data_IF_448631362665
#
_entry.id   IF_448631362665
#
_cell.length_a   1.000
_cell.length_b   1.000
_cell.length_c   1.000
_cell.angle_alpha   90.00
_cell.angle_beta   90.00
_cell.angle_gamma   90.00
#
_symmetry.space_group_name_H-M   'P 1'
#
loop_
_entity.id
_entity.type
_entity.pdbx_description
1 polymer ?
#
# COMPACT_ATOMS: atom_id res chain seq x y z
N UNK A 1 -49.27 44.81 11.19
CA UNK A 1 -49.22 43.86 11.56
C UNK A 1 -48.81 42.90 10.33
N UNK A 2 -47.81 42.41 10.41
CA UNK A 2 -47.55 41.05 9.14
C UNK A 2 -48.96 39.99 8.97
N UNK A 3 -48.64 39.46 7.83
CA UNK A 3 -50.00 39.05 7.39
C UNK A 3 -50.07 37.29 8.01
N UNK A 4 -50.31 36.40 8.44
CA UNK A 4 -50.07 35.43 9.16
C UNK A 4 -49.69 34.54 8.02
N UNK A 5 -49.91 34.84 6.52
CA UNK A 5 -49.05 33.97 5.41
C UNK A 5 -47.26 34.11 5.32
N UNK A 6 -47.09 35.66 5.62
CA UNK A 6 -45.54 36.20 5.41
C UNK A 6 -45.07 35.13 6.86
N UNK A 7 -45.66 35.46 7.97
CA UNK A 7 -44.86 34.71 8.95
C UNK A 7 -44.91 32.80 8.84
N UNK A 8 -45.48 32.50 8.23
CA UNK A 8 -45.86 31.10 7.86
C UNK A 8 -44.63 30.96 6.29
N UNK A 9 -44.21 31.83 6.21
CA UNK A 9 -42.85 31.87 5.10
C UNK A 9 -41.99 32.26 5.43
N UNK A 10 -41.99 32.75 6.56
CA UNK A 10 -40.83 33.11 7.24
C UNK A 10 -40.22 32.10 8.54
N UNK A 11 -40.78 31.50 9.36
CA UNK A 11 -40.86 30.24 9.60
C UNK A 11 -40.27 29.05 8.55
N UNK A 12 -41.06 28.38 7.56
CA UNK A 12 -40.49 27.87 6.76
C UNK A 12 -38.39 27.74 6.32
N UNK A 13 -38.86 29.08 6.00
CA UNK A 13 -37.02 29.61 5.36
C UNK A 13 -36.62 29.23 6.51
N UNK A 14 -36.43 29.31 7.69
CA UNK A 14 -35.84 29.49 8.90
C UNK A 14 -35.58 27.88 9.43
N UNK A 15 -36.69 26.87 9.73
CA UNK A 15 -36.55 25.58 9.46
C UNK A 15 -35.67 24.93 8.37
N UNK A 16 -35.66 25.83 7.15
CA UNK A 16 -35.02 25.01 6.22
C UNK A 16 -33.47 25.38 6.30
N UNK A 17 -33.16 26.79 6.77
CA UNK A 17 -31.76 26.97 7.38
C UNK A 17 -31.69 26.02 8.26
N UNK A 18 -32.57 26.34 9.15
CA UNK A 18 -31.62 25.25 10.65
C UNK A 18 -31.75 23.63 10.17
N UNK A 19 -32.76 23.42 9.12
CA UNK A 19 -32.55 22.06 8.44
C UNK A 19 -31.14 21.92 7.35
N UNK A 20 -31.18 22.59 6.61
CA UNK A 20 -29.38 22.69 5.86
C UNK A 20 -27.91 22.91 7.07
N UNK A 21 -28.23 23.86 7.55
CA UNK A 21 -27.10 23.91 8.92
C UNK A 21 -26.92 22.73 9.55
N UNK A 22 -28.12 22.12 10.14
CA UNK A 22 -27.52 20.68 10.99
C UNK A 22 -27.59 19.62 9.99
N UNK A 23 -27.53 19.78 8.44
CA UNK A 23 -27.24 18.67 7.56
C UNK A 23 -25.74 18.90 7.39
N UNK A 24 -25.45 20.39 7.10
CA UNK A 24 -23.85 20.67 6.98
C UNK A 24 -23.36 19.97 8.30
N UNK A 25 -23.46 20.48 9.64
CA UNK A 25 -22.84 19.97 11.11
C UNK A 25 -23.08 18.33 11.10
N UNK A 26 -24.03 17.65 10.50
CA UNK A 26 -24.00 16.17 10.37
C UNK A 26 -23.26 15.52 9.19
N UNK A 27 -22.70 16.14 8.18
CA UNK A 27 -21.95 15.99 7.00
C UNK A 27 -20.03 16.48 7.97
N UNK A 28 -20.16 17.39 8.73
CA UNK A 28 -19.14 17.23 8.96
C UNK A 28 -18.05 16.55 10.38
N UNK A 29 -19.13 16.31 11.17
CA UNK A 29 -19.06 15.44 12.39
C UNK A 29 -19.67 14.18 12.01
N UNK A 30 -18.55 13.02 12.36
CA UNK A 30 -18.92 11.65 12.21
C UNK A 30 -19.46 11.19 13.39
N UNK A 31 -21.08 10.81 13.51
CA UNK A 31 -21.98 10.55 14.62
C UNK A 31 -21.34 8.84 14.70
N UNK A 32 -21.96 8.45 15.74
CA UNK A 32 -22.33 6.92 16.35
C UNK A 32 -23.82 6.59 15.46
N UNK A 33 -24.51 7.22 15.42
CA UNK A 33 -26.03 7.15 14.61
C UNK A 33 -25.74 7.18 13.18
N UNK A 34 -24.74 7.29 12.45
CA UNK A 34 -24.74 7.54 11.19
C UNK A 34 -25.46 5.77 10.93
N UNK A 35 -26.44 5.29 11.59
CA UNK A 35 -27.33 4.07 11.29
C UNK A 35 -28.76 4.15 10.78
N UNK A 36 -28.72 5.31 9.75
CA UNK A 36 -29.91 5.98 8.82
C UNK A 36 -29.89 4.45 8.34
N UNK A 37 -29.18 3.74 7.73
CA UNK A 37 -29.10 2.39 7.16
C UNK A 37 -28.39 1.02 8.03
N UNK A 38 -29.20 0.43 8.83
CA UNK A 38 -28.26 -0.59 8.93
C UNK A 38 -26.57 -0.78 8.66
N UNK A 39 -25.76 -0.49 9.66
CA UNK A 39 -24.31 -0.39 9.17
C UNK A 39 -24.09 -1.81 9.05
N UNK A 40 -23.61 -1.98 7.63
CA UNK A 40 -23.39 -3.18 7.04
C UNK A 40 -22.49 -4.15 7.75
N UNK A 41 -22.78 -5.57 7.53
CA UNK A 41 -21.79 -6.45 8.64
C UNK A 41 -20.47 -6.15 8.46
N UNK A 42 -20.05 -5.51 7.80
CA UNK A 42 -18.70 -5.10 7.37
C UNK A 42 -18.16 -4.09 8.28
N UNK A 43 -19.45 -3.13 8.32
CA UNK A 43 -18.77 -1.46 9.42
C UNK A 43 -18.51 -1.86 10.87
N UNK A 44 -19.70 -3.25 11.11
CA UNK A 44 -19.91 -3.49 12.16
C UNK A 44 -18.93 -4.09 12.59
N UNK A 45 -18.30 -4.71 11.87
CA UNK A 45 -16.93 -6.00 12.43
C UNK A 45 -15.78 -4.98 12.53
N UNK A 46 -15.26 -4.64 11.42
CA UNK A 46 -14.49 -3.06 11.68
C UNK A 46 -14.39 -2.60 12.75
N UNK A 47 -15.37 -1.92 13.12
CA UNK A 47 -15.71 -0.58 14.37
C UNK A 47 -15.21 0.98 13.48
N UNK A 48 -15.20 0.79 12.70
CA UNK A 48 -14.04 2.56 11.92
C UNK A 48 -15.11 3.42 12.74
N UNK A 49 -16.74 3.84 12.30
CA UNK A 49 -17.63 4.76 12.62
C UNK A 49 -17.85 5.27 14.44
N UNK A 50 -17.47 3.98 15.46
CA UNK A 50 -17.16 4.56 16.61
C UNK A 50 -15.97 5.35 17.61
N UNK A 51 -15.21 4.30 16.36
CA UNK A 51 -13.90 4.80 16.70
C UNK A 51 -13.57 6.56 16.01
N UNK A 52 -13.50 6.84 14.95
CA UNK A 52 -13.89 7.85 14.87
C UNK A 52 -15.08 8.90 14.74
N UNK A 53 -15.98 8.55 16.14
CA UNK A 53 -17.38 9.65 16.25
C UNK A 53 -16.63 10.54 17.04
N UNK A 54 -17.43 11.99 16.88
CA UNK A 54 -16.78 13.10 17.02
C UNK A 54 -15.87 13.75 16.29
N UNK A 55 -15.21 13.15 15.39
CA UNK A 55 -13.62 13.74 14.80
C UNK A 55 -14.76 14.50 13.51
N UNK A 56 -14.05 15.76 12.91
CA UNK A 56 -14.52 16.02 11.65
C UNK A 56 -13.33 15.14 10.61
N UNK A 57 -14.66 14.98 9.79
CA UNK A 57 -14.37 13.85 8.79
C UNK A 57 -13.77 14.26 7.66
N UNK A 58 -13.73 16.04 7.44
CA UNK A 58 -12.84 16.50 6.54
C UNK A 58 -11.65 16.82 6.92
N UNK A 59 -11.45 17.37 8.39
CA UNK A 59 -9.83 17.58 9.07
C UNK A 59 -9.34 15.98 8.94
N UNK A 60 -9.70 14.56 9.69
CA UNK A 60 -9.54 13.49 9.25
C UNK A 60 -8.94 13.27 8.24
N UNK A 61 -9.82 13.71 7.13
CA UNK A 61 -9.45 13.04 5.78
C UNK A 61 -8.00 14.26 5.50
N UNK A 62 -8.13 15.14 5.97
CA UNK A 62 -6.51 15.94 5.27
C UNK A 62 -5.27 15.34 5.60
N UNK A 63 -5.56 14.41 6.65
CA UNK A 63 -4.36 13.58 6.74
C UNK A 63 -3.95 12.71 6.16
N UNK A 64 -4.59 12.11 5.21
CA UNK A 64 -4.64 11.12 4.50
C UNK A 64 -3.92 11.87 2.84
N UNK A 65 -4.87 13.19 2.36
CA UNK A 65 -4.40 13.68 1.45
C UNK A 65 -2.79 13.72 0.63
N UNK A 66 -2.52 13.44 -0.36
CA UNK A 66 -1.29 13.48 -1.06
C UNK A 66 -0.10 15.20 -0.14
N UNK A 67 0.92 14.84 -0.39
CA UNK A 67 1.47 16.30 -0.09
C UNK A 67 2.16 17.05 -1.09
N UNK A 68 1.90 18.16 -0.71
CA UNK A 68 2.66 19.29 -1.95
C UNK A 68 3.79 20.01 -0.68
N UNK A 69 4.86 19.51 -1.89
CA UNK A 69 6.51 19.45 -1.91
C UNK A 69 6.98 20.92 -1.48
N UNK A 70 6.05 21.96 -1.74
CA UNK A 70 5.73 23.07 -1.23
C UNK A 70 5.89 23.40 0.25
N UNK A 71 4.60 23.41 0.25
CA UNK A 71 4.28 23.39 1.60
C UNK A 71 4.36 22.57 3.13
N UNK A 72 4.83 20.95 2.80
CA UNK A 72 5.41 20.27 3.26
C UNK A 72 6.37 19.62 3.33
N UNK A 73 7.61 20.19 2.85
CA UNK A 73 8.57 19.60 2.00
C UNK A 73 9.47 18.37 3.23
N UNK A 74 9.68 18.29 4.25
CA UNK A 74 9.72 17.47 5.02
C UNK A 74 8.73 16.01 4.53
N UNK A 75 7.72 16.07 4.79
CA UNK A 75 6.71 14.99 4.73
C UNK A 75 7.03 14.24 2.87
N UNK A 76 7.01 15.48 1.87
CA UNK A 76 7.57 14.82 0.77
C UNK A 76 8.51 13.97 0.28
N UNK A 77 9.92 14.11 1.25
CA UNK A 77 11.33 13.68 1.69
C UNK A 77 11.00 12.10 2.08
N UNK A 78 10.16 12.15 2.95
CA UNK A 78 9.62 10.97 3.75
C UNK A 78 8.71 10.03 3.03
N UNK A 79 8.01 10.40 2.09
CA UNK A 79 7.16 9.29 0.96
C UNK A 79 8.28 9.18 0.02
N UNK A 80 9.22 10.12 -0.65
CA UNK A 80 10.07 9.92 -1.63
C UNK A 80 11.06 8.28 -1.11
N UNK A 81 12.10 8.67 0.34
CA UNK A 81 12.39 7.82 1.19
C UNK A 81 11.96 6.36 1.28
N UNK A 82 10.41 6.59 1.28
CA UNK A 82 9.47 5.06 1.41
C UNK A 82 9.32 4.53 0.20
N UNK A 83 8.75 5.20 -0.92
CA UNK A 83 9.06 4.74 -1.92
C UNK A 83 10.46 4.19 -2.58
N UNK A 84 11.13 4.81 -2.11
CA UNK A 84 12.75 4.23 -2.83
C UNK A 84 12.93 3.14 -1.86
N UNK A 85 12.69 2.96 -0.81
CA UNK A 85 12.83 1.31 0.22
C UNK A 85 12.21 0.91 -0.18
N UNK A 86 10.76 1.15 -0.59
CA UNK A 86 10.05 -0.56 -1.43
C UNK A 86 10.75 -0.58 -2.49
N UNK A 87 11.07 0.00 -3.57
CA UNK A 87 11.68 -0.27 -4.59
C UNK A 87 12.93 -1.50 -4.32
N UNK A 88 14.19 -0.92 -3.92
CA UNK A 88 15.36 -1.58 -3.03
C UNK A 88 15.02 -3.11 -2.42
N UNK A 89 13.98 -2.73 -1.86
CA UNK A 89 13.22 -4.22 -1.07
C UNK A 89 12.67 -5.25 -1.90
N UNK A 90 12.74 -4.46 -3.26
CA UNK A 90 11.97 -6.13 -4.57
C UNK A 90 13.15 -6.12 -4.79
N UNK A 91 14.17 -5.90 -5.22
CA UNK A 91 15.56 -6.53 -5.54
C UNK A 91 16.15 -7.54 -4.39
N UNK A 92 15.93 -6.76 -2.82
CA UNK A 92 16.98 -7.54 -2.05
C UNK A 92 16.06 -9.20 -1.54
N UNK A 93 14.42 -8.76 -1.59
CA UNK A 93 13.68 -9.71 -1.54
C UNK A 93 13.21 -11.22 -2.33
N UNK A 94 14.67 -11.33 -2.89
CA UNK A 94 14.44 -12.38 -3.77
C UNK A 94 15.25 -13.43 -3.43
N UNK A 95 15.06 -14.65 -4.19
CA UNK A 95 15.83 -16.01 -3.91
C UNK A 95 17.53 -16.15 -3.84
N UNK A 96 17.86 -15.06 -4.62
CA UNK A 96 19.49 -15.45 -5.20
C UNK A 96 20.48 -14.86 -3.98
N UNK A 97 19.36 -13.55 -3.33
CA UNK A 97 19.84 -12.57 -1.89
C UNK A 97 19.96 -13.31 -0.91
N UNK A 98 18.59 -13.60 -0.05
CA UNK A 98 18.13 -14.12 0.87
C UNK A 98 17.61 -15.61 0.82
N UNK A 99 17.55 -16.30 0.05
CA UNK A 99 17.56 -17.83 -0.02
C UNK A 99 15.88 -18.00 -0.10
N UNK A 100 15.61 -19.39 -0.93
CA UNK A 100 13.98 -19.64 -0.46
C UNK A 100 13.60 -19.94 0.57
N UNK A 101 14.11 -20.75 1.85
CA UNK A 101 13.66 -20.90 2.99
C UNK A 101 13.39 -19.21 3.62
N UNK A 102 14.28 -18.56 3.61
CA UNK A 102 13.95 -17.22 3.89
C UNK A 102 12.23 -16.51 3.28
N UNK A 103 11.85 -16.91 2.09
CA UNK A 103 10.79 -16.28 1.51
C UNK A 103 9.89 -17.11 1.28
N UNK A 104 9.70 -18.51 2.22
CA UNK A 104 8.67 -19.43 2.35
C UNK A 104 8.70 -19.19 3.67
N UNK A 105 9.40 -18.46 5.15
CA UNK A 105 9.01 -18.21 6.27
C UNK A 105 8.71 -16.48 6.16
N UNK A 106 8.84 -15.67 5.35
CA UNK A 106 8.31 -14.13 4.93
C UNK A 106 6.74 -14.15 4.34
N UNK A 107 6.38 -15.53 4.45
CA UNK A 107 5.07 -16.01 3.52
C UNK A 107 4.16 -16.39 4.71
N UNK A 108 4.88 -16.63 5.98
CA UNK A 108 4.11 -17.59 6.82
C UNK A 108 3.06 -16.43 7.24
N UNK A 109 1.78 -17.09 7.71
CA UNK A 109 0.73 -16.62 8.32
C UNK A 109 0.39 -17.10 9.76
N UNK A 110 0.47 -18.63 9.60
CA UNK A 110 0.06 -19.23 11.14
C UNK A 110 1.71 -19.84 11.87
N UNK A 111 1.72 -19.52 13.00
CA UNK A 111 2.91 -20.04 13.54
C UNK A 111 2.98 -21.80 13.59
N UNK A 112 1.44 -22.57 13.34
CA UNK A 112 1.51 -23.91 13.50
C UNK A 112 1.50 -24.59 11.92
N UNK A 113 1.43 -23.60 10.98
CA UNK A 113 1.16 -23.92 9.83
C UNK A 113 2.42 -23.11 8.66
N UNK A 114 2.67 -24.57 8.19
CA UNK A 114 4.02 -23.97 6.58
C UNK A 114 3.23 -23.63 5.45
N UNK A 115 3.63 -22.84 4.67
CA UNK A 115 3.15 -22.33 3.72
C UNK A 115 3.62 -22.84 2.63
N UNK A 116 2.72 -23.28 1.69
CA UNK A 116 3.24 -24.06 0.37
C UNK A 116 3.36 -22.87 -0.92
N UNK A 117 3.58 -21.85 -0.43
CA UNK A 117 4.60 -21.23 -2.00
C UNK A 117 5.08 -20.14 -0.67
N UNK A 118 6.45 -19.60 -1.59
CA UNK A 118 7.41 -18.19 -1.20
C UNK A 118 6.74 -17.29 -0.91
N UNK A 119 7.38 -16.18 -0.61
CA UNK A 119 7.03 -14.79 -0.67
C UNK A 119 7.53 -14.55 -1.66
N UNK A 120 6.79 -13.59 -3.03
CA UNK A 120 7.21 -13.41 -4.06
C UNK A 120 6.99 -11.82 -3.90
N UNK A 121 8.50 -11.14 -4.17
CA UNK A 121 8.51 -9.87 -3.75
C UNK A 121 7.62 -8.84 -5.36
N UNK A 122 7.82 -9.71 -6.54
CA UNK A 122 7.55 -9.01 -7.83
C UNK A 122 6.06 -8.27 -7.58
N UNK A 123 6.16 -7.48 -8.23
CA UNK A 123 4.75 -6.78 -8.49
C UNK A 123 4.79 -5.77 -9.95
N UNK A 124 3.64 -6.00 -10.57
CA UNK A 124 3.83 -4.68 -11.44
C UNK A 124 3.54 -3.42 -11.45
N UNK A 125 3.96 -2.56 -12.19
CA UNK A 125 4.39 -1.32 -11.89
C UNK A 125 2.92 -0.27 -11.08
N UNK A 126 2.02 -0.88 -11.68
CA UNK A 126 0.55 0.02 -11.50
C UNK A 126 -0.08 -0.86 -9.87
N UNK A 127 0.58 -2.43 -9.98
CA UNK A 127 0.49 -2.60 -8.34
C UNK A 127 1.41 -2.34 -7.50
N UNK A 128 1.98 -2.37 -7.69
CA UNK A 128 3.73 -1.05 -6.54
C UNK A 128 3.03 0.10 -6.34
N UNK A 129 2.63 1.00 -7.21
CA UNK A 129 2.25 2.35 -6.82
C UNK A 129 1.22 2.40 -6.05
N UNK A 130 0.05 1.36 -6.89
CA UNK A 130 -1.10 1.23 -5.63
C UNK A 130 -0.95 1.26 -4.42
N UNK A 131 0.21 0.06 -3.96
CA UNK A 131 0.11 -0.29 -2.64
C UNK A 131 1.20 0.65 -1.85
N UNK A 132 1.85 1.02 -2.28
CA UNK A 132 2.94 2.39 -1.69
C UNK A 132 2.16 3.33 -1.47
N UNK A 133 1.21 4.04 -2.44
CA UNK A 133 0.46 5.11 -1.75
C UNK A 133 -0.55 4.31 -0.88
N UNK A 134 -0.95 3.40 -0.55
CA UNK A 134 -1.73 3.24 0.39
C UNK A 134 -0.48 3.17 1.83
N UNK A 135 0.63 2.78 2.04
CA UNK A 135 1.46 2.72 3.17
C UNK A 135 2.12 4.10 3.26
N UNK A 136 2.10 5.27 2.05
CA UNK A 136 2.31 6.55 1.88
C UNK A 136 1.23 7.18 3.07
N UNK A 137 0.15 7.17 2.41
CA UNK A 137 -1.30 7.29 3.04
C UNK A 137 -1.33 7.34 5.05
N UNK A 138 -0.53 5.91 5.05
CA UNK A 138 -0.83 5.77 6.89
C UNK A 138 0.46 6.62 7.53
N UNK A 139 1.51 6.44 6.67
CA UNK A 139 3.03 7.34 7.30
C UNK A 139 2.42 8.38 7.52
N UNK A 140 2.06 9.32 6.22
CA UNK A 140 1.28 10.71 6.22
C UNK A 140 0.15 10.87 7.30
N UNK A 141 -1.03 10.05 7.81
CA UNK A 141 -1.71 9.81 8.65
C UNK A 141 -0.75 10.26 10.09
N UNK A 142 -0.15 9.56 10.51
CA UNK A 142 0.62 9.59 11.55
C UNK A 142 1.20 10.42 11.74
N UNK A 143 1.81 11.21 10.85
CA UNK A 143 3.04 12.48 11.01
C UNK A 143 2.03 13.48 11.16
N UNK A 144 1.03 13.84 10.14
CA UNK A 144 0.50 15.08 10.19
C UNK A 144 -0.50 14.69 11.68
N UNK A 145 -1.08 13.60 12.08
CA UNK A 145 -2.16 13.63 13.49
C UNK A 145 -1.17 13.95 14.57
N UNK A 146 0.45 13.71 14.55
CA UNK A 146 1.07 13.69 15.63
C UNK A 146 1.39 15.16 15.65
N UNK A 147 1.45 16.25 14.39
CA UNK A 147 1.64 17.78 14.23
C UNK A 147 0.44 18.04 14.64
N UNK A 148 -0.48 17.82 14.58
CA UNK A 148 -2.07 18.43 14.90
C UNK A 148 -2.17 18.42 16.52
N UNK A 149 -3.50 19.56 16.77
CA UNK A 149 -4.04 19.32 18.66
C UNK A 149 -4.47 17.91 18.72
N UNK A 150 -4.14 17.18 19.39
CA UNK A 150 -5.09 15.88 20.37
C UNK A 150 -6.41 16.08 20.34
N UNK A 151 -7.20 17.23 20.18
CA UNK A 151 -8.81 16.92 19.82
C UNK A 151 -9.26 16.73 18.83
N UNK A 152 -8.31 17.38 17.82
CA UNK A 152 -8.73 16.79 16.33
C UNK A 152 -8.21 15.46 15.87
N UNK A 153 -7.38 14.69 16.65
CA UNK A 153 -7.00 13.86 15.73
C UNK A 153 -7.51 12.39 16.04
N UNK A 154 -7.67 11.43 15.65
CA UNK A 154 -8.46 10.02 16.38
C UNK A 154 -7.63 9.47 17.40
N UNK A 155 -8.46 8.91 18.34
CA UNK A 155 -7.96 8.81 19.73
C UNK A 155 -6.51 7.34 19.70
N UNK A 156 -6.08 7.53 19.02
CA UNK A 156 -4.63 5.90 18.88
C UNK A 156 -3.63 6.56 19.75
N UNK A 157 -2.76 5.84 20.16
CA UNK A 157 -1.36 6.27 20.89
C UNK A 157 -0.08 5.54 20.47
N UNK A 158 0.85 6.35 20.34
CA UNK A 158 2.11 5.56 19.86
C UNK A 158 2.85 5.24 21.45
N UNK A 159 3.30 4.12 21.19
CA UNK A 159 4.14 3.56 21.85
C UNK A 159 5.66 3.97 22.05
N UNK A 160 6.66 3.93 23.37
CA UNK A 160 7.54 4.75 23.18
C UNK A 160 8.86 4.32 22.09
N UNK A 161 8.86 3.03 22.06
CA UNK A 161 9.46 3.11 20.59
C UNK A 161 8.71 3.55 19.15
N UNK A 162 8.10 3.61 19.27
CA UNK A 162 7.52 4.26 17.78
C UNK A 162 7.23 5.80 18.17
N UNK A 163 7.09 6.85 18.78
CA UNK A 163 7.51 7.97 19.60
C UNK A 163 9.15 8.25 18.90
N UNK A 164 9.86 7.40 19.72
CA UNK A 164 11.91 7.59 19.54
C UNK A 164 11.72 6.99 18.01
N UNK A 165 11.28 6.39 17.31
CA UNK A 165 11.49 6.07 15.16
C UNK A 165 11.14 7.31 14.92
N UNK A 166 10.08 7.75 15.35
CA UNK A 166 9.46 8.71 14.65
C UNK A 166 9.90 10.04 14.33
N UNK A 167 10.77 10.28 15.95
CA UNK A 167 11.68 11.51 16.26
C UNK A 167 13.23 11.45 15.39
N UNK A 168 13.22 10.32 15.51
CA UNK A 168 14.56 9.94 14.38
C UNK A 168 14.27 10.00 12.87
N UNK A 169 13.53 10.03 12.74
CA UNK A 169 13.02 9.96 11.15
C UNK A 169 12.85 11.34 11.26
N UNK A 170 12.56 12.66 11.92
CA UNK A 170 12.31 13.92 11.54
C UNK A 170 13.68 14.58 12.03
N UNK A 171 14.39 13.87 12.83
CA UNK A 171 16.17 14.63 12.71
C UNK A 171 16.75 14.39 11.94
N UNK A 172 16.81 13.15 11.25
CA UNK A 172 17.27 12.88 9.88
C UNK A 172 16.45 13.70 8.52
N UNK A 173 15.35 13.82 8.46
CA UNK A 173 15.09 14.73 7.56
C UNK A 173 15.27 16.28 7.81
N UNK A 174 15.17 16.65 8.87
CA UNK A 174 16.03 18.02 9.09
C UNK A 174 17.44 18.34 9.14
N UNK A 175 18.01 17.16 9.22
CA UNK A 175 19.57 17.65 9.17
C UNK A 175 19.68 17.24 7.42
N UNK A 176 18.93 16.60 6.62
CA UNK A 176 19.00 16.43 5.71
C UNK A 176 18.55 17.86 4.85
N UNK A 177 17.86 18.41 5.22
CA UNK A 177 17.35 20.09 4.78
C UNK A 177 18.20 20.85 5.23
N UNK A 178 18.63 21.33 6.16
CA UNK A 178 19.77 21.96 6.73
C UNK A 178 20.75 21.41 5.62
N UNK A 179 21.31 20.22 5.35
CA UNK A 179 22.56 20.51 4.47
C UNK A 179 22.28 20.72 3.53
N UNK A 180 20.73 20.54 2.70
CA UNK A 180 20.73 21.13 1.08
C UNK A 180 20.58 22.30 1.30
N UNK A 181 20.18 22.87 2.38
CA UNK A 181 19.71 24.74 2.39
C UNK A 181 21.21 25.29 1.87
N UNK A 182 22.28 24.38 2.93
CA UNK A 182 23.56 25.00 3.24
C UNK A 182 24.69 24.71 1.65
N UNK A 183 24.10 23.83 0.99
CA UNK A 183 24.83 23.65 -0.67
C UNK A 183 23.80 24.88 -1.18
N UNK A 184 22.60 24.94 -1.83
CA UNK A 184 22.42 26.04 -1.95
C UNK A 184 22.78 27.79 -2.24
N UNK A 185 23.04 27.80 -0.53
CA UNK A 185 23.77 29.02 0.02
C UNK A 185 25.37 28.87 -0.71
N UNK A 186 25.95 27.74 -0.76
CA UNK A 186 27.32 27.98 -1.02
C UNK A 186 27.81 28.03 -2.69
N UNK A 187 26.25 27.52 -3.50
CA UNK A 187 26.36 27.36 -5.32
C UNK A 187 26.18 28.83 -5.50
N UNK A 188 25.04 29.66 -4.72
CA UNK A 188 24.63 31.02 -4.63
C UNK A 188 25.93 32.18 -4.46
N UNK A 189 26.94 31.70 -3.94
CA UNK A 189 27.91 32.52 -3.56
C UNK A 189 29.47 32.31 -4.71
N UNK A 190 28.87 31.16 -5.20
CA UNK A 190 30.42 31.45 -6.12
C UNK A 190 30.05 31.80 -7.98
N UNK A 191 28.82 32.70 -7.88
CA UNK A 191 28.51 33.02 -9.25
C UNK A 191 29.58 34.33 -9.30
N UNK A 192 30.12 35.10 -8.41
CA UNK A 192 30.70 36.04 -8.62
C UNK A 192 32.07 35.80 -8.88
N UNK A 193 33.00 35.54 -10.09
CA UNK A 193 34.42 35.48 -10.39
C UNK A 193 34.71 34.29 -11.17
N UNK A 194 34.64 34.08 -12.48
CA UNK A 194 35.86 33.87 -13.32
C UNK A 194 34.84 33.49 -14.37
N UNK A 195 34.89 34.93 -15.58
CA UNK A 195 35.30 34.49 -17.04
C UNK A 195 36.44 33.81 -17.32
N UNK A 196 36.56 32.70 -17.81
CA UNK A 196 37.68 32.09 -18.62
C UNK A 196 37.16 31.46 -19.39
N UNK A 197 37.21 31.88 -20.65
CA UNK A 197 38.01 30.89 -21.66
C UNK A 197 37.56 29.49 -22.35
N UNK A 198 36.54 29.21 -23.38
CA UNK A 198 36.61 28.35 -24.71
C UNK A 198 38.00 27.44 -24.75
N UNK A 199 37.83 26.31 -24.96
CA UNK A 199 38.22 25.65 -25.97
C UNK A 199 37.48 24.19 -26.20
N UNK A 200 37.07 23.77 -27.40
CA UNK A 200 36.28 22.90 -27.82
C UNK A 200 37.58 21.62 -28.28
N UNK A 201 37.13 20.48 -28.06
CA UNK A 201 37.89 19.08 -28.00
C UNK A 201 37.05 17.94 -28.01
N UNK A 202 36.75 17.57 -29.57
CA UNK A 202 36.38 15.96 -29.54
C UNK A 202 37.67 15.09 -29.55
N UNK A 203 37.05 13.78 -28.75
CA UNK A 203 38.19 12.70 -29.36
C UNK A 203 36.87 11.31 -29.18
N UNK A 204 36.96 10.43 -30.47
CA UNK A 204 36.31 9.17 -30.13
C UNK A 204 36.93 8.46 -29.55
N UNK A 205 36.39 7.29 -29.47
CA UNK A 205 36.21 5.60 -29.39
C UNK A 205 37.45 5.10 -28.53
N UNK A 206 37.27 3.90 -27.89
CA UNK A 206 37.42 2.70 -28.05
C UNK A 206 36.91 1.39 -26.75
N UNK A 207 35.78 0.99 -27.52
CA UNK A 207 35.94 -0.60 -27.30
C UNK A 207 36.85 -1.43 -26.19
N UNK A 208 35.14 -1.66 -25.37
CA UNK A 208 35.24 -3.39 -25.03
C UNK A 208 36.56 -4.75 -24.11
N UNK A 209 35.93 -4.81 -23.10
CA UNK A 209 35.45 -6.29 -22.33
C UNK A 209 35.04 -6.74 -21.84
N UNK A 210 34.38 -8.53 -22.10
CA UNK A 210 33.52 -8.99 -21.55
C UNK A 210 33.84 -9.95 -20.36
N UNK A 211 33.03 -9.81 -19.28
CA UNK A 211 33.34 -11.38 -18.48
C UNK A 211 34.08 -11.02 -17.07
N UNK A 212 33.02 -10.72 -16.01
CA UNK A 212 33.01 -12.07 -14.56
C UNK A 212 32.14 -10.91 -13.93
N UNK A 213 30.85 -12.44 -13.21
CA UNK A 213 30.25 -11.25 -12.18
C UNK A 213 31.01 -11.24 -10.95
N UNK A 214 31.56 -9.95 -10.63
CA UNK A 214 31.96 -9.72 -9.12
C UNK A 214 31.31 -8.87 -8.10
N UNK A 215 31.17 -9.46 -7.34
CA UNK A 215 30.53 -9.07 -6.35
C UNK A 215 30.42 -7.52 -6.12
N UNK A 216 29.75 -6.79 -5.92
CA UNK A 216 29.13 -5.16 -5.66
C UNK A 216 28.83 -5.27 -4.54
N UNK A 217 29.68 -4.26 -3.23
CA UNK A 217 28.85 -3.69 -2.51
C UNK A 217 30.31 -2.42 -1.91
N UNK A 218 31.59 -2.87 -1.71
CA UNK A 218 32.78 -2.02 -1.21
C UNK A 218 33.01 -0.94 -2.18
N UNK A 219 33.02 -0.82 -3.48
CA UNK A 219 33.64 -0.05 -4.73
C UNK A 219 32.41 0.82 -4.88
N UNK A 220 30.38 0.95 -4.69
CA UNK A 220 30.03 1.58 -5.22
C UNK A 220 29.71 2.60 -4.14
N UNK A 221 29.68 2.38 -2.84
CA UNK A 221 29.43 3.32 -2.40
C UNK A 221 30.43 4.81 -1.77
N UNK A 222 31.35 4.75 -2.16
CA UNK A 222 32.15 5.61 -2.71
C UNK A 222 31.74 6.68 -3.24
N UNK A 223 31.44 5.74 -4.78
CA UNK A 223 31.38 6.74 -6.00
C UNK A 223 29.61 6.94 -5.98
N UNK A 224 28.91 7.04 -4.56
CA UNK A 224 27.35 7.13 -4.46
C UNK A 224 27.55 8.94 -4.24
N UNK A 225 26.59 10.03 -4.85
CA UNK A 225 26.03 10.97 -4.28
C UNK A 225 26.08 11.51 -2.77
N UNK A 226 26.28 11.83 -2.20
CA UNK A 226 26.00 12.72 -1.32
C UNK A 226 24.79 12.73 -0.55
N UNK A 227 23.99 13.04 -1.84
CA UNK A 227 22.75 13.14 -1.03
C UNK A 227 21.46 11.66 -1.27
N UNK A 228 22.29 10.75 -2.40
CA UNK A 228 21.78 9.59 -2.60
C UNK A 228 22.39 8.76 -1.02
N UNK A 229 23.23 9.14 -0.31
CA UNK A 229 23.54 8.71 1.20
C UNK A 229 22.96 8.78 2.26
N UNK A 230 22.38 10.47 2.27
CA UNK A 230 21.43 10.88 3.01
C UNK A 230 20.23 10.28 2.83
N UNK A 231 19.33 9.94 1.61
CA UNK A 231 18.28 9.25 0.91
C UNK A 231 18.45 8.13 1.80
N UNK A 232 19.61 6.98 1.61
CA UNK A 232 19.90 6.00 2.19
C UNK A 232 19.82 5.67 3.48
N UNK A 233 19.92 6.91 4.47
CA UNK A 233 19.81 6.92 6.02
C UNK A 233 17.98 7.06 6.30
N UNK A 234 17.81 7.94 5.48
CA UNK A 234 16.24 8.46 5.86
C UNK A 234 15.33 6.82 5.19
N UNK A 235 15.85 6.06 4.75
CA UNK A 235 15.32 5.37 4.36
C UNK A 235 15.14 4.25 5.22
N UNK A 236 16.73 4.18 5.88
CA UNK A 236 16.93 3.13 7.06
C UNK A 236 15.67 3.51 8.62
N UNK A 237 15.76 4.82 8.61
CA UNK A 237 14.63 5.26 9.40
C UNK A 237 13.36 5.23 9.40
N UNK A 238 13.14 5.03 7.68
CA UNK A 238 11.77 5.24 8.04
C UNK A 238 11.54 3.53 7.74
N UNK A 239 11.70 2.92 7.30
CA UNK A 239 12.28 1.74 7.87
C UNK A 239 11.72 0.76 9.20
N UNK A 240 12.48 1.20 9.75
CA UNK A 240 12.36 1.02 11.21
C UNK A 240 11.23 1.91 12.05
N UNK A 241 10.78 2.63 11.49
CA UNK A 241 9.56 3.50 11.69
C UNK A 241 8.22 2.36 11.67
N UNK A 242 8.51 1.96 10.37
CA UNK A 242 6.99 1.16 10.01
C UNK A 242 7.23 -0.07 10.33
N UNK A 243 8.52 -0.85 10.59
CA UNK A 243 8.94 -2.14 11.34
C UNK A 243 7.98 -1.92 13.12
N UNK A 244 8.60 -0.64 13.64
CA UNK A 244 8.08 -0.15 14.92
C UNK A 244 6.09 0.04 15.13
N UNK A 245 5.72 0.69 13.97
CA UNK A 245 4.28 0.37 13.84
C UNK A 245 3.73 -0.66 14.25
N UNK A 246 4.41 -1.45 13.33
CA UNK A 246 3.67 -3.44 12.69
C UNK A 246 3.80 -4.13 13.81
N UNK A 247 4.71 -3.14 15.13
CA UNK A 247 5.41 -4.05 16.77
C UNK A 247 3.84 -3.16 17.72
N UNK A 248 2.72 -3.76 17.65
CA UNK A 248 1.53 -2.78 18.32
C UNK A 248 1.37 -3.55 19.68
N UNK A 249 0.77 -3.91 20.84
CA UNK A 249 -0.25 -4.69 21.45
C UNK A 249 -1.78 -4.09 21.26
N UNK A 250 -2.21 -5.21 20.50
CA UNK A 250 -3.79 -4.45 20.66
C UNK A 250 -4.19 -4.50 22.16
N UNK A 251 -4.09 -5.18 23.00
CA UNK A 251 -4.48 -4.89 24.05
C UNK A 251 -6.15 -5.12 24.01
N UNK A 252 -6.54 -4.25 24.84
CA UNK A 252 -8.24 -4.40 25.14
C UNK A 252 -9.06 -3.02 23.66
N UNK A 253 -7.98 -2.52 22.99
CA UNK A 253 -8.80 -1.69 22.43
C UNK A 253 -7.66 -1.72 20.28
N UNK A 254 -8.10 -2.17 19.99
CA UNK A 254 -8.09 -2.03 18.98
C UNK A 254 -7.11 -0.92 17.59
N UNK A 255 -7.75 0.00 17.96
CA UNK A 255 -7.79 1.06 17.50
C UNK A 255 -6.83 2.35 18.19
N UNK A 256 -6.09 1.78 19.38
CA UNK A 256 -4.63 2.34 19.59
C UNK A 256 -3.62 1.84 18.75
N UNK A 257 -3.82 1.18 17.76
CA UNK A 257 -2.94 1.20 16.97
C UNK A 257 -2.88 2.35 15.85
N UNK A 258 -1.58 2.77 15.83
CA UNK A 258 -1.72 4.10 14.67
C UNK A 258 -2.24 3.69 13.05
N UNK A 259 -1.69 2.62 13.04
CA UNK A 259 -2.01 1.94 11.89
C UNK A 259 -3.37 1.46 11.11
N UNK A 260 -4.32 0.91 12.28
CA UNK A 260 -5.63 0.25 12.48
C UNK A 260 -6.19 1.72 12.83
N UNK A 261 -6.01 2.51 13.23
CA UNK A 261 -6.60 3.93 12.71
C UNK A 261 -6.56 4.60 11.77
N UNK A 262 -5.39 4.35 10.82
CA UNK A 262 -5.41 4.91 9.65
C UNK A 262 -5.97 4.48 9.05
N UNK A 263 -5.81 3.26 9.31
CA UNK A 263 -6.90 2.34 8.27
C UNK A 263 -8.82 2.23 8.37
N UNK A 264 -8.66 3.15 9.47
CA UNK A 264 -10.11 3.53 10.06
C UNK A 264 -10.27 5.13 9.25
N UNK A 265 -9.53 5.55 9.11
CA UNK A 265 -9.46 7.14 8.37
C UNK A 265 -9.52 6.52 6.38
N UNK A 266 -8.83 5.84 5.98
CA UNK A 266 -8.94 5.40 4.50
C UNK A 266 -10.18 4.95 4.36
N UNK A 267 -10.94 4.09 5.60
CA UNK A 267 -12.47 3.60 4.58
C UNK A 267 -13.05 4.81 4.56
N UNK A 268 -12.95 6.09 4.90
CA UNK A 268 -14.10 7.02 4.60
C UNK A 268 -14.00 7.22 2.99
N UNK A 269 -14.93 7.13 2.69
CA UNK A 269 -14.96 6.93 0.81
C UNK A 269 -15.87 8.38 0.78
N UNK A 270 -15.13 9.55 0.49
CA UNK A 270 -16.02 10.77 -0.20
C UNK A 270 -16.55 11.70 1.19
N UNK A 271 -16.89 12.26 1.39
CA UNK A 271 -17.90 13.51 2.41
C UNK A 271 -18.82 12.48 2.69
N UNK A 272 -19.64 11.75 2.54
CA UNK A 272 -20.52 10.71 3.11
C UNK A 272 -20.65 9.10 3.29
N UNK A 273 -20.04 8.59 2.83
CA UNK A 273 -19.83 7.05 2.13
C UNK A 273 -18.81 6.63 3.25
N UNK A 274 -18.98 4.95 3.39
CA UNK A 274 -17.53 4.42 3.81
C UNK A 274 -17.43 3.15 2.88
N UNK A 275 -16.49 3.12 2.57
CA UNK A 275 -15.95 1.86 1.53
C UNK A 275 -16.80 0.44 2.42
N UNK A 276 -16.86 0.06 0.81
CA UNK A 276 -17.46 -1.74 1.16
C UNK A 276 -16.25 -2.64 1.32
N UNK A 277 -16.60 -3.88 2.17
CA UNK A 277 -15.36 -4.92 2.17
C UNK A 277 -14.81 -5.64 0.72
N UNK A 278 -15.64 -5.16 -0.56
CA UNK A 278 -15.06 -5.20 -1.93
C UNK A 278 -13.92 -4.60 -1.95
N UNK A 279 -14.34 -3.22 -2.17
CA UNK A 279 -12.93 -1.78 -2.53
C UNK A 279 -12.09 -2.25 -0.98
N UNK A 280 -12.16 -2.47 0.02
CA UNK A 280 -11.40 -2.22 0.87
C UNK A 280 -10.81 -3.39 1.04
N UNK A 281 -10.84 -4.77 1.23
CA UNK A 281 -9.83 -5.59 1.02
C UNK A 281 -8.31 -5.78 0.49
N UNK A 282 -8.85 -4.88 -0.90
CA UNK A 282 -7.84 -4.48 -1.42
C UNK A 282 -6.20 -3.66 -0.78
N UNK A 283 -6.75 -2.62 0.38
CA UNK A 283 -5.53 -1.99 0.94
C UNK A 283 -5.08 -2.65 1.56
N UNK A 284 -6.28 -3.52 2.62
CA UNK A 284 -5.32 -4.92 3.37
C UNK A 284 -4.33 -5.79 2.84
N UNK A 285 -4.81 -5.85 1.55
CA UNK A 285 -3.89 -6.34 0.86
C UNK A 285 -2.30 -6.24 0.71
N UNK A 286 -2.57 -4.77 0.22
CA UNK A 286 -1.29 -3.93 0.40
C UNK A 286 -0.42 -3.63 1.80
N UNK A 287 -1.32 -3.43 2.49
CA UNK A 287 -0.75 -3.17 3.77
C UNK A 287 0.33 -4.53 4.42
N UNK A 288 -0.62 -5.62 4.04
CA UNK A 288 0.01 -7.21 3.90
C UNK A 288 1.02 -7.46 3.04
N UNK A 289 1.37 -6.94 1.76
CA UNK A 289 2.59 -7.45 0.69
C UNK A 289 3.32 -6.70 0.98
N UNK A 290 3.21 -5.35 1.46
CA UNK A 290 4.52 -4.29 2.18
C UNK A 290 5.03 -4.56 3.31
N UNK A 291 4.31 -4.60 4.59
CA UNK A 291 4.77 -5.57 5.77
C UNK A 291 5.34 -6.39 5.52
N UNK A 292 5.23 -7.34 4.86
CA UNK A 292 6.01 -8.73 4.77
C UNK A 292 7.72 -8.50 3.64
N UNK A 293 7.46 -7.43 2.32
CA UNK A 293 8.67 -7.26 2.32
C UNK A 293 9.80 -6.56 3.10
N UNK A 294 8.68 -5.45 3.57
CA UNK A 294 9.64 -4.36 4.98
C UNK A 294 10.71 -5.21 5.67
N UNK A 295 9.66 -6.64 6.28
CA UNK A 295 10.30 -7.58 7.14
C UNK A 295 11.26 -8.28 6.96
N UNK A 296 11.66 -9.02 5.43
CA UNK A 296 12.58 -9.14 4.30
C UNK A 296 13.69 -8.02 4.36
N UNK A 297 13.38 -6.54 4.47
CA UNK A 297 14.37 -5.87 4.08
C UNK A 297 15.00 -4.97 5.44
N UNK A 298 14.34 -5.13 6.67
CA UNK A 298 14.88 -4.89 7.99
C UNK A 298 15.45 -5.89 8.31
N UNK A 299 15.46 -7.62 7.87
CA UNK A 299 16.00 -8.58 7.78
C UNK A 299 17.74 -8.37 7.32
N UNK A 300 17.72 -8.02 5.49
CA UNK A 300 18.57 -7.47 4.80
C UNK A 300 19.49 -6.33 5.82
N UNK A 301 19.03 -5.17 6.18
CA UNK A 301 19.78 -3.82 6.68
C UNK A 301 20.40 -4.39 8.07
N UNK A 302 19.81 -5.05 8.82
CA UNK A 302 20.78 -5.86 9.99
C UNK A 302 21.55 -6.84 9.25
N UNK A 303 21.38 -7.59 8.57
CA UNK A 303 22.15 -8.62 8.34
C UNK A 303 23.97 -7.43 7.81
N UNK A 304 23.36 -7.22 6.63
CA UNK A 304 24.70 -6.47 6.35
C UNK A 304 25.20 -5.11 7.16
N UNK A 305 24.11 -4.72 8.23
CA UNK A 305 25.08 -4.29 9.21
C UNK A 305 26.25 -4.97 10.22
N UNK A 306 25.71 -6.44 10.31
CA UNK A 306 26.81 -7.12 11.66
C UNK A 306 27.54 -7.75 10.48
N UNK A 307 27.24 -7.87 9.09
CA UNK A 307 28.31 -7.80 8.30
C UNK A 307 29.73 -6.73 8.28
N UNK A 308 29.19 -5.78 8.18
CA UNK A 308 30.27 -4.53 7.84
C UNK A 308 30.56 -4.51 8.74
N UNK A 309 30.30 -4.87 10.48
CA UNK A 309 30.80 -4.55 11.74
C UNK A 309 32.02 -4.96 11.72
N UNK A 310 32.05 -6.66 11.84
CA UNK A 310 32.91 -8.24 11.69
C UNK A 310 34.04 -7.78 10.94
N UNK A 311 33.94 -7.14 9.24
CA UNK A 311 34.57 -7.03 8.64
C UNK A 311 35.80 -5.95 8.68
N UNK A 312 35.28 -5.09 10.03
CA UNK A 312 36.76 -4.68 10.73
C UNK A 312 37.88 -5.63 11.28
N UNK A 313 37.55 -7.25 11.38
CA UNK A 313 38.07 -7.93 12.93
C UNK A 313 38.72 -8.63 11.49
N UNK A 314 38.07 -9.33 10.78
CA UNK A 314 37.68 -10.65 9.92
C UNK A 314 37.74 -10.52 8.28
N UNK A 315 38.03 -11.42 7.77
CA UNK A 315 37.79 -11.17 5.90
C UNK A 315 36.08 -11.43 5.98
N UNK A 316 35.88 -10.87 4.78
CA UNK A 316 34.30 -10.74 4.48
C UNK A 316 33.36 -12.36 4.48
N UNK A 317 34.36 -13.65 3.73
CA UNK A 317 33.94 -14.61 4.15
C UNK A 317 33.42 -14.90 5.37
N UNK A 318 34.31 -14.68 6.54
CA UNK A 318 34.38 -15.19 7.76
C UNK A 318 32.89 -14.08 8.57
N UNK A 319 33.68 -12.81 8.27
CA UNK A 319 32.07 -12.02 8.85
C UNK A 319 30.66 -12.81 8.22
N UNK A 320 30.55 -12.90 6.86
CA UNK A 320 29.40 -13.66 6.36
C UNK A 320 29.15 -14.89 6.98
N UNK A 321 29.86 -15.40 7.65
CA UNK A 321 29.54 -16.90 8.27
C UNK A 321 29.09 -16.60 9.44
N UNK A 322 29.98 -15.54 9.96
CA UNK A 322 29.30 -15.20 11.33
C UNK A 322 28.25 -14.30 11.69
N UNK A 323 27.92 -13.36 10.49
CA UNK A 323 26.70 -12.65 10.57
C UNK A 323 25.24 -14.02 10.79
N UNK A 324 24.32 -13.56 11.70
CA UNK A 324 22.80 -14.03 11.43
C UNK A 324 22.42 -14.35 9.97
N UNK A 325 22.03 -15.29 10.03
CA UNK A 325 21.11 -15.77 8.69
C UNK A 325 19.79 -15.14 8.50
N UNK A 326 19.50 -14.70 7.29
CA UNK A 326 18.28 -13.94 6.93
C UNK A 326 17.20 -14.67 7.11
N UNK A 327 17.04 -16.20 7.20
CA UNK A 327 16.20 -17.04 7.86
C UNK A 327 15.70 -16.85 8.83
N UNK A 328 17.03 -16.32 9.78
CA UNK A 328 16.48 -16.29 11.64
C UNK A 328 16.28 -15.45 11.80
N UNK A 329 16.54 -14.14 10.81
CA UNK A 329 16.21 -12.43 11.18
C UNK A 329 14.96 -12.78 10.76
N UNK A 330 14.25 -13.29 9.54
CA UNK A 330 12.91 -13.26 9.04
C UNK A 330 12.08 -13.71 10.37
N UNK A 331 12.62 -15.08 10.31
CA UNK A 331 11.90 -15.63 11.51
C UNK A 331 11.23 -14.85 12.81
N UNK A 332 12.34 -14.34 12.96
CA UNK A 332 12.07 -13.49 14.38
C UNK A 332 11.25 -12.29 14.30
N UNK A 333 11.61 -11.82 13.46
CA UNK A 333 10.36 -10.94 12.78
C UNK A 333 8.69 -11.01 12.54
N UNK A 334 9.14 -12.42 11.54
CA UNK A 334 7.60 -12.85 11.21
C UNK A 334 7.00 -13.32 12.19
N UNK A 335 7.92 -13.78 13.32
CA UNK A 335 7.37 -14.24 14.63
C UNK A 335 6.77 -13.25 15.62
N UNK A 336 7.04 -12.15 15.69
CA UNK A 336 6.90 -11.20 16.38
C UNK A 336 5.75 -10.23 15.82
N UNK A 337 5.96 -9.62 14.53
CA UNK A 337 5.06 -8.61 14.28
C UNK A 337 3.71 -9.18 13.39
N UNK A 338 4.33 -10.49 12.27
CA UNK A 338 3.43 -11.15 11.14
C UNK A 338 2.58 -12.24 11.08
N UNK A 339 2.62 -12.78 11.97
CA UNK A 339 2.01 -14.22 12.39
C UNK A 339 1.12 -13.88 13.38
N UNK A 340 -0.22 -14.63 13.27
CA UNK A 340 -1.02 -15.13 13.99
C UNK A 340 -0.80 -14.97 15.62
N UNK A 341 -0.63 -14.48 16.37
CA UNK A 341 -0.37 -14.14 17.95
C UNK A 341 -0.90 -15.81 18.45
N UNK A 342 0.40 -16.60 19.18
CA UNK A 342 0.51 -17.34 19.36
C UNK A 342 1.07 -17.58 21.15
N UNK A 343 0.93 -18.64 22.06
CA UNK A 343 1.33 -18.25 22.97
C UNK A 343 1.60 -17.34 24.23
N UNK A 344 0.56 -17.22 24.11
CA UNK A 344 0.12 -15.97 24.98
C UNK A 344 0.21 -14.74 25.18
N UNK A 345 1.00 -14.29 23.65
CA UNK A 345 1.19 -12.90 23.44
C UNK A 345 0.20 -12.01 22.76
N UNK A 346 -0.03 -10.86 22.91
CA UNK A 346 -0.95 -9.81 22.57
C UNK A 346 -1.10 -10.14 20.91
N UNK A 347 -2.54 -10.23 20.38
CA UNK A 347 -2.47 -9.87 19.17
C UNK A 347 -1.97 -8.45 18.50
N UNK A 348 -1.12 -8.83 17.55
CA UNK A 348 -0.71 -7.79 16.65
C UNK A 348 -1.27 -6.79 15.53
N UNK A 349 -1.19 -5.69 14.83
CA UNK A 349 -1.95 -5.10 13.92
C UNK A 349 -2.33 -5.88 12.56
N UNK A 350 -1.25 -6.59 12.28
CA UNK A 350 -0.75 -7.73 10.99
C UNK A 350 -2.05 -8.74 11.59
N UNK A 351 -2.16 -9.16 12.49
CA UNK A 351 -3.47 -10.34 13.05
C UNK A 351 -4.83 -9.62 12.80
N UNK A 352 -5.03 -8.12 13.00
CA UNK A 352 -6.57 -7.93 13.25
C UNK A 352 -6.24 -7.79 11.48
N UNK A 353 -5.60 -7.06 10.79
CA UNK A 353 -6.21 -6.63 9.40
C UNK A 353 -6.27 -8.33 8.82
N UNK A 354 -5.32 -9.42 8.89
CA UNK A 354 -5.22 -10.50 8.39
C UNK A 354 -7.11 -11.11 8.94
N UNK A 355 -7.86 -10.88 9.63
CA UNK A 355 -8.95 -11.11 9.92
C UNK A 355 -10.19 -10.34 9.63
N UNK A 356 -9.75 -9.35 9.00
CA UNK A 356 -10.89 -8.18 8.87
C UNK A 356 -11.00 -8.51 7.23
N UNK A 357 -9.52 -8.62 6.82
CA UNK A 357 -9.60 -8.95 5.44
C UNK A 357 -10.17 -10.35 5.06
N UNK A 358 -10.15 -11.66 5.49
CA UNK A 358 -10.71 -12.47 5.16
C UNK A 358 -12.20 -12.64 5.52
N UNK A 359 -12.49 -12.01 6.76
CA UNK A 359 -13.62 -11.54 7.28
C UNK A 359 -14.48 -10.79 5.53
N UNK A 360 -13.66 -10.02 5.50
CA UNK A 360 -14.35 -9.17 3.99
C UNK A 360 -14.35 -10.18 3.03
N UNK A 361 -13.65 -10.39 2.08
CA UNK A 361 -13.64 -12.17 1.66
C UNK A 361 -14.84 -12.81 1.74
N UNK A 362 -14.76 -13.40 2.93
CA UNK A 362 -15.76 -14.33 3.02
C UNK A 362 -16.78 -13.47 2.80
N UNK A 363 -17.09 -12.06 2.96
CA UNK A 363 -18.65 -11.10 2.94
C UNK A 363 -18.86 -11.39 0.90
N UNK A 364 -17.66 -11.43 0.69
CA UNK A 364 -17.56 -11.22 -1.18
C UNK A 364 -18.14 -12.78 -1.63
N UNK A 365 -17.57 -13.51 -1.07
CA UNK A 365 -18.05 -14.86 -1.61
C UNK A 365 -19.57 -15.62 -1.40
N UNK A 366 -19.77 -15.12 -0.23
CA UNK A 366 -21.24 -15.46 0.54
C UNK A 366 -22.51 -14.61 0.58
N UNK A 367 -21.92 -13.41 0.22
CA UNK A 367 -22.93 -12.60 -0.03
C UNK A 367 -23.50 -12.31 -1.46
N UNK A 368 -24.74 -12.72 -2.34
CA UNK A 368 -25.05 -12.46 -3.67
C UNK A 368 -24.61 -11.04 -3.68
N UNK A 369 -24.12 -10.67 -4.17
CA UNK A 369 -24.19 -9.20 -4.53
C UNK A 369 -25.62 -8.89 -5.11
N UNK A 370 -26.04 -7.90 -4.79
CA UNK A 370 -27.67 -7.38 -4.89
C UNK A 370 -27.21 -6.86 -6.51
N UNK A 371 -28.01 -7.61 -7.71
CA UNK A 371 -27.69 -7.66 -9.29
C UNK A 371 -27.37 -5.89 -9.80
N UNK A 372 -26.30 -5.51 -9.72
CA UNK A 372 -25.85 -4.49 -10.52
C UNK A 372 -26.47 -4.01 -12.18
N UNK A 373 -27.23 -5.24 -12.51
CA UNK A 373 -28.15 -5.49 -13.87
C UNK A 373 -29.43 -5.16 -13.71
N UNK A 374 -29.99 -3.97 -13.92
CA UNK A 374 -31.08 -4.09 -14.16
C UNK A 374 -31.26 -4.25 -15.51
N UNK A 375 -32.95 -4.59 -15.67
CA UNK A 375 -33.72 -4.98 -16.90
C UNK A 375 -35.00 -3.62 -17.25
N UNK A 376 -34.41 -2.72 -18.01
CA UNK A 376 -35.48 -1.79 -18.48
C UNK A 376 -35.90 -2.49 -19.72
N UNK A 377 -37.37 -3.01 -19.84
CA UNK A 377 -37.67 -3.61 -21.14
C UNK A 377 -36.63 -4.14 -21.85
N UNK A 378 -35.72 -3.56 -23.52
CA UNK A 378 -35.47 -3.96 -24.38
C UNK A 378 -33.50 -3.37 -24.44
N UNK A 379 -33.28 -2.19 -22.40
CA UNK A 379 -32.12 -2.24 -22.18
C UNK A 379 -31.40 -2.53 -20.92
N UNK A 380 -30.12 -3.04 -20.73
CA UNK A 380 -29.59 -3.99 -19.84
C UNK A 380 -28.80 -2.17 -19.30
N UNK A 381 -29.33 -2.21 -17.96
CA UNK A 381 -28.27 -0.75 -17.26
C UNK A 381 -27.62 -1.87 -16.33
N UNK A 382 -25.79 -1.52 -16.30
CA UNK A 382 -25.05 -2.01 -16.08
C UNK A 382 -24.37 -0.32 -15.30
N UNK A 383 -23.72 -0.09 -13.55
CA UNK A 383 -23.34 1.25 -13.48
C UNK A 383 -22.10 1.58 -14.48
N UNK A 384 -22.68 3.02 -15.41
CA UNK A 384 -21.76 3.49 -16.56
C UNK A 384 -22.60 3.38 -17.49
N UNK A 385 -22.98 2.42 -17.92
CA UNK A 385 -22.98 1.49 -18.91
C UNK A 385 -24.85 1.11 -19.08
N UNK A 386 -24.95 1.34 -20.41
CA UNK A 386 -26.60 1.56 -20.56
C UNK A 386 -26.61 0.49 -22.23
N UNK A 387 -26.59 -0.50 -22.28
CA UNK A 387 -26.71 -1.63 -23.69
C UNK A 387 -28.02 -1.95 -24.49
N UNK A 388 -29.12 -1.83 -25.24
CA UNK A 388 -29.77 -2.20 -26.05
C UNK A 388 -29.26 -3.47 -26.31
N UNK A 389 -30.64 -4.26 -26.05
CA UNK A 389 -30.45 -6.24 -26.23
C UNK A 389 -30.34 -6.33 -28.11
N UNK A 390 -30.31 -5.11 -28.73
CA UNK A 390 -29.94 -5.67 -30.31
C UNK A 390 -28.05 -5.22 -30.25
N UNK A 391 -27.64 -4.26 -29.83
CA UNK A 391 -26.45 -3.87 -29.01
C UNK A 391 -25.28 -4.97 -28.39
N UNK A 392 -26.00 -5.50 -27.50
CA UNK A 392 -25.63 -6.81 -27.18
C UNK A 392 -25.63 -7.93 -27.67
N UNK A 393 -26.53 -8.42 -28.50
CA UNK A 393 -27.27 -9.31 -29.35
C UNK A 393 -25.77 -9.28 -30.35
N UNK A 394 -25.81 -8.20 -30.97
CA UNK A 394 -24.38 -8.09 -32.47
C UNK A 394 -23.14 -7.70 -31.25
N UNK A 395 -22.89 -7.50 -30.27
CA UNK A 395 -21.58 -7.63 -29.62
C UNK A 395 -21.16 -9.11 -29.71
N UNK A 396 -21.98 -10.00 -29.14
CA UNK A 396 -22.39 -11.38 -28.52
C UNK A 396 -21.66 -12.30 -29.96
N UNK A 397 -22.77 -11.86 -31.11
CA UNK A 397 -21.66 -12.39 -32.46
C UNK A 397 -21.09 -12.16 -32.82
N UNK A 398 -20.90 -10.33 -32.81
CA UNK A 398 -19.43 -10.31 -33.10
C UNK A 398 -18.04 -11.01 -32.11
N UNK A 399 -18.08 -11.29 -31.29
CA UNK A 399 -17.29 -12.11 -30.29
C UNK A 399 -17.48 -13.32 -30.98
N UNK A 400 -18.50 -13.93 -31.33
CA UNK A 400 -18.30 -15.50 -31.51
C UNK A 400 -17.53 -15.43 -33.08
N UNK A 401 -17.77 -14.59 -33.77
CA UNK A 401 -17.62 -14.50 -34.93
C UNK A 401 -15.76 -14.18 -35.20
N UNK A 402 -15.91 -13.76 -34.06
CA UNK A 402 -14.16 -13.30 -34.15
C UNK A 402 -13.70 -14.65 -33.15
N UNK A 403 -13.63 -14.78 -32.39
CA UNK A 403 -13.05 -15.98 -31.64
C UNK A 403 -13.36 -17.43 -32.51
N UNK A 404 -14.83 -17.52 -33.37
CA UNK A 404 -14.40 -18.49 -34.52
C UNK A 404 -13.22 -18.06 -35.89
N UNK A 405 -12.76 -17.40 -36.29
CA UNK A 405 -12.11 -16.64 -37.52
C UNK A 405 -10.35 -16.96 -36.45
N UNK A 406 -10.59 -16.77 -35.06
CA UNK A 406 -9.40 -17.18 -34.65
C UNK A 406 -8.96 -18.33 -34.55
N UNK A 407 -9.87 -19.17 -34.08
CA UNK A 407 -9.96 -20.44 -33.73
C UNK A 407 -9.93 -21.39 -34.96
N UNK A 408 -10.69 -21.02 -35.93
CA UNK A 408 -10.52 -21.93 -37.32
C UNK A 408 -9.69 -21.35 -38.27
N UNK A 409 -8.91 -19.89 -38.46
CA UNK A 409 -8.38 -19.11 -39.07
C UNK A 409 -7.22 -19.34 -38.36
N UNK A 410 -6.56 -18.70 -37.22
CA UNK A 410 -5.11 -19.16 -36.53
C UNK A 410 -4.53 -20.06 -35.90
N UNK A 411 -5.69 -20.97 -35.23
CA UNK A 411 -5.09 -22.06 -34.03
C UNK A 411 -5.29 -23.06 -35.05
N UNK A 412 -6.20 -23.32 -35.98
CA UNK A 412 -7.11 -24.77 -36.51
C UNK A 412 -6.42 -24.92 -37.93
N UNK A 413 -5.66 -23.39 -38.37
CA UNK A 413 -5.36 -23.35 -39.81
C UNK A 413 -6.30 -24.19 -40.73
N UNK A 414 -7.22 -23.62 -40.75
CA UNK A 414 -8.03 -24.40 -41.63
C UNK A 414 -9.07 -23.22 -42.94
N UNK A 415 -8.45 -23.57 -44.28
CA UNK A 415 -8.54 -22.33 -45.22
C UNK A 415 -9.85 -22.43 -45.49
N UNK A 416 -10.38 -23.53 -45.69
CA UNK A 416 -12.08 -23.71 -46.26
C UNK A 416 -12.89 -24.40 -45.30
N UNK A 417 -14.09 -24.38 -44.73
CA UNK A 417 -15.07 -24.45 -44.18
C UNK A 417 -15.18 -26.09 -44.56
N UNK A 418 -15.06 -26.75 -45.31
CA UNK A 418 -15.39 -27.99 -45.53
C UNK A 418 -13.71 -29.03 -45.17
N UNK A 419 -13.01 -28.27 -44.86
CA UNK A 419 -11.53 -29.13 -43.70
C UNK A 419 -11.67 -29.16 -42.22
N UNK A 420 -12.87 -28.56 -41.45
CA UNK A 420 -12.81 -29.21 -40.33
C UNK A 420 -13.46 -31.01 -39.83
N UNK A 421 -12.67 -31.59 -39.31
CA UNK A 421 -12.80 -33.30 -39.39
C UNK A 421 -14.22 -32.79 -37.77
N UNK A 422 -15.29 -34.08 -38.33
CA UNK A 422 -16.55 -33.72 -37.50
C UNK A 422 -15.81 -34.78 -36.53
N UNK A 423 -15.97 -34.19 -34.86
CA UNK A 423 -15.78 -34.51 -33.91
C UNK A 423 -17.13 -35.20 -33.47
N UNK A 424 -17.21 -36.73 -32.95
CA UNK A 424 -17.88 -37.30 -33.22
C UNK A 424 -18.27 -37.11 -31.16
N UNK A 425 -18.88 -35.88 -30.94
CA UNK A 425 -19.15 -35.30 -29.46
C UNK A 425 -20.02 -36.54 -28.35
N UNK A 426 -20.87 -37.89 -29.29
CA UNK A 426 -21.19 -38.57 -28.26
C UNK A 426 -20.40 -39.76 -27.89
N UNK A 427 -19.54 -39.89 -28.87
CA UNK A 427 -18.48 -40.62 -28.28
C UNK A 427 -17.04 -40.17 -27.86
N UNK A 428 -17.08 -39.08 -27.51
CA UNK A 428 -15.81 -38.11 -26.71
C UNK A 428 -16.05 -38.77 -25.47
N UNK A 429 -15.25 -39.08 -24.49
CA UNK A 429 -14.86 -39.45 -22.87
C UNK A 429 -13.86 -38.80 -22.47
N UNK A 430 -14.21 -37.75 -21.35
CA UNK A 430 -12.90 -37.40 -20.89
C UNK A 430 -11.81 -37.77 -20.55
N UNK A 431 -10.60 -37.73 -20.33
CA UNK A 431 -9.40 -38.56 -19.69
C UNK A 431 -9.87 -38.32 -18.12
N UNK A 432 -10.22 -39.78 -17.18
CA UNK A 432 -10.52 -39.59 -15.97
C UNK A 432 -9.25 -39.47 -14.87
N UNK A 433 -7.77 -39.12 -16.02
CA UNK A 433 -7.00 -38.89 -15.44
C UNK A 433 -6.26 -37.67 -14.73
N UNK A 434 -7.42 -36.65 -15.91
CA UNK A 434 -6.60 -35.31 -15.54
C UNK A 434 -8.05 -34.32 -14.14
N UNK A 435 -7.28 -34.75 -13.19
CA UNK A 435 -7.79 -33.73 -12.03
C UNK A 435 -7.45 -32.24 -11.86
N UNK A 436 -8.74 -31.66 -11.89
CA UNK A 436 -8.91 -30.60 -11.69
C UNK A 436 -8.32 -29.86 -10.44
#
# INVERSE_FOLDING_TARGET
>A
MASRADQLKAAKKEMQRAFEKAEEEEKQQIKETDEAKEPSPWLRRVGCIPHLAGVDRKEVREFIEPVDEKDKPHLAIMCTAFEWLIQDAQHHAVREVVGIQTLFEANRKEVDKETNMPFDSWMDITTIERYVEVWKQLLLFVFRAEDDDPEFRPPYVLTEAQQSAMQTVRDKIGAFQGWKEEQEKNAAGEDRDEDEGFDDGDDEGLEGVEGAAKEVDEGFEDEMSKETKWMRQIQQEVLRFCITLLDHPLQDNEYQSPIISGLAVLMIKGDKGWHDAEDFTTKYSAVIKLARLMVVQEAYEQRQEQIRTYQSEMTEVEARKKATSYYRLVKQFVSQFTTMAHGGRDPTPMQWIYQTRSYGFKIRYTTPAAGKIQWIRDEVLYPGTRVQMSQLRSMVHGLIREARDELFGKLMVVTDEGGVPNIDWDNTVDQPSETK
#
